data_IF_167694249304
#
_entry.id   IF_167694249304
#
_cell.length_a   1.000
_cell.length_b   1.000
_cell.length_c   1.000
_cell.angle_alpha   90.00
_cell.angle_beta   90.00
_cell.angle_gamma   90.00
#
_symmetry.space_group_name_H-M   'P 1'
#
loop_
_entity.id
_entity.type
_entity.pdbx_description
1 polymer ?
#
# COMPACT_ATOMS: atom_id res chain seq x y z
N UNK A 1 2.80 14.63 13.56
CA UNK A 1 3.76 14.46 13.33
C UNK A 1 4.59 13.57 14.43
N UNK A 2 4.61 13.98 15.73
CA UNK A 2 5.45 13.70 16.75
C UNK A 2 4.82 12.35 17.61
N UNK A 3 3.65 11.87 17.14
CA UNK A 3 3.15 11.09 17.62
C UNK A 3 3.23 9.16 16.75
N UNK A 4 3.95 9.68 15.17
CA UNK A 4 4.38 8.56 14.62
C UNK A 4 5.95 8.80 14.05
N UNK A 5 6.44 9.48 14.54
CA UNK A 5 7.96 9.83 13.68
C UNK A 5 8.91 8.78 14.65
N UNK A 6 8.60 8.04 15.82
CA UNK A 6 9.18 7.02 16.76
C UNK A 6 8.78 5.55 16.01
N UNK A 7 7.89 5.35 14.85
CA UNK A 7 7.95 3.88 14.35
C UNK A 7 7.54 2.99 15.18
N UNK A 8 6.97 2.94 16.27
CA UNK A 8 6.85 2.26 17.65
C UNK A 8 5.06 1.46 17.71
N UNK A 9 4.86 1.83 16.92
CA UNK A 9 3.58 1.57 16.78
C UNK A 9 2.97 -0.07 16.16
N UNK A 10 3.62 -0.76 15.42
CA UNK A 10 3.79 -1.74 14.92
C UNK A 10 5.51 -2.41 14.82
N UNK A 11 5.91 -3.40 14.35
CA UNK A 11 6.44 -3.95 13.67
C UNK A 11 6.50 -4.73 12.93
N UNK A 12 6.16 -5.06 11.36
CA UNK A 12 5.97 -5.85 10.38
C UNK A 12 6.41 -6.20 8.75
N UNK A 13 6.48 -7.14 8.38
CA UNK A 13 6.99 -7.31 7.30
C UNK A 13 6.91 -6.47 6.23
N UNK A 14 7.32 -6.48 4.93
CA UNK A 14 6.88 -5.10 3.88
C UNK A 14 5.40 -6.08 3.54
N UNK A 15 5.67 -7.54 3.47
CA UNK A 15 4.39 -8.30 2.97
C UNK A 15 2.75 -7.81 4.11
N UNK A 16 3.42 -8.15 5.55
CA UNK A 16 2.30 -8.64 6.38
C UNK A 16 1.58 -6.64 6.40
N UNK A 17 2.12 -5.62 6.23
CA UNK A 17 2.04 -4.44 5.77
C UNK A 17 1.16 -4.59 4.70
N UNK A 18 0.88 -5.15 3.45
CA UNK A 18 0.17 -5.03 2.30
C UNK A 18 -0.82 -5.99 2.96
N UNK A 19 -0.72 -6.61 3.52
CA UNK A 19 -1.67 -7.94 3.72
C UNK A 19 -2.75 -7.30 4.45
N UNK A 20 -2.39 -6.02 5.65
CA UNK A 20 -3.18 -5.37 6.54
C UNK A 20 -3.77 -4.56 5.61
N UNK A 21 -3.58 -4.02 4.33
CA UNK A 21 -4.29 -2.98 3.15
C UNK A 21 -5.42 -3.79 3.06
N UNK A 22 -5.50 -5.44 3.01
CA UNK A 22 -6.60 -6.15 2.61
C UNK A 22 -8.19 -5.74 2.93
N UNK A 23 -8.01 -5.52 4.23
CA UNK A 23 -8.98 -4.70 4.93
C UNK A 23 -9.40 -3.06 4.87
N UNK A 24 -8.66 -2.16 4.41
CA UNK A 24 -9.04 -0.99 3.81
C UNK A 24 -9.35 -0.73 2.60
N UNK A 25 -10.37 -0.26 2.49
CA UNK A 25 -10.89 0.84 1.32
C UNK A 25 -10.75 2.16 1.27
N UNK A 26 -10.15 3.01 0.52
CA UNK A 26 -9.78 4.21 0.94
C UNK A 26 -10.98 5.17 0.20
N UNK A 27 -11.72 5.74 1.41
CA UNK A 27 -12.77 6.65 1.08
C UNK A 27 -12.78 8.08 0.67
N UNK A 28 -11.47 8.88 0.03
CA UNK A 28 -10.86 9.87 -0.48
C UNK A 28 -10.76 9.04 -1.80
N UNK A 29 -10.59 8.02 -2.20
CA UNK A 29 -10.31 7.90 -4.18
C UNK A 29 -12.00 7.46 -4.59
N UNK A 30 -12.26 8.72 -5.67
CA UNK A 30 -13.43 8.47 -6.48
C UNK A 30 -13.24 7.31 -7.14
N UNK A 31 -11.89 6.60 -7.95
CA UNK A 31 -11.92 6.40 -9.25
C UNK A 31 -12.30 4.54 -8.26
N UNK A 32 -11.97 3.95 -7.46
CA UNK A 32 -11.77 2.46 -6.79
C UNK A 32 -12.76 2.34 -5.64
N UNK A 33 -13.43 1.30 -5.34
CA UNK A 33 -13.97 0.97 -4.38
C UNK A 33 -13.77 -0.65 -3.75
N UNK A 34 -12.34 -0.76 -4.34
CA UNK A 34 -12.09 -2.35 -4.04
C UNK A 34 -10.54 -2.20 -2.54
N UNK A 35 -10.24 -3.32 -2.20
CA UNK A 35 -8.74 -3.02 -0.90
C UNK A 35 -7.66 -2.39 -1.46
N UNK A 36 -7.41 -1.50 -0.78
CA UNK A 36 -6.13 -0.86 -0.98
C UNK A 36 -4.94 -1.46 -1.59
N UNK A 37 -4.80 -2.86 -0.72
CA UNK A 37 -3.85 -3.62 -1.62
C UNK A 37 -3.43 -4.06 -3.07
N UNK A 38 -4.55 -4.12 -3.12
CA UNK A 38 -4.55 -4.77 -5.07
C UNK A 38 -3.84 -3.19 -5.73
N UNK A 39 -4.59 -2.00 -5.10
CA UNK A 39 -3.89 -0.60 -6.05
C UNK A 39 -2.30 -0.68 -5.43
N UNK A 40 -1.85 -0.96 -4.73
CA UNK A 40 -0.39 -1.39 -4.41
C UNK A 40 0.60 -2.43 -5.66
N UNK A 41 -0.31 -3.44 -5.57
CA UNK A 41 0.51 -4.50 -6.95
C UNK A 41 0.28 -3.68 -7.90
N UNK A 42 -0.73 -3.21 -8.07
CA UNK A 42 -1.14 -2.99 -9.96
C UNK A 42 -0.11 -1.29 -10.05
N UNK A 43 -0.14 -0.93 -9.25
CA UNK A 43 1.15 0.64 -9.48
C UNK A 43 1.79 -0.14 -9.42
N UNK A 44 2.89 -1.08 -8.58
CA UNK A 44 4.45 -2.24 -8.57
C UNK A 44 3.96 -2.46 -10.49
N UNK A 45 3.51 -2.92 -10.82
CA UNK A 45 3.50 -4.10 -11.90
C UNK A 45 3.16 -3.01 -13.02
N UNK A 46 2.36 -2.01 -13.60
CA UNK A 46 2.71 -0.74 -13.70
C UNK A 46 4.25 -0.27 -14.12
N UNK A 47 4.61 -0.06 -13.26
CA UNK A 47 5.97 0.68 -12.92
C UNK A 47 7.12 -0.71 -13.76
N UNK A 48 6.98 -1.76 -12.77
CA UNK A 48 7.71 -2.82 -13.65
C UNK A 48 7.35 -3.18 -15.01
N UNK A 49 6.07 -2.87 -16.00
CA UNK A 49 5.94 -3.03 -17.32
C UNK A 49 7.03 -1.93 -18.06
N UNK A 50 6.54 -0.27 -17.17
CA UNK A 50 7.09 0.81 -17.89
C UNK A 50 8.70 1.15 -17.48
N UNK A 51 9.61 0.42 -16.51
CA UNK A 51 11.05 0.61 -15.78
C UNK A 51 10.98 -1.07 -15.74
N UNK A 52 11.53 -2.03 -16.77
CA UNK A 52 11.78 -3.23 -16.96
C UNK A 52 13.30 -3.48 -16.21
N UNK A 53 14.29 -2.24 -16.49
CA UNK A 53 15.71 -2.24 -16.30
C UNK A 53 16.25 -1.51 -15.06
N UNK A 54 14.81 -1.16 -14.03
CA UNK A 54 15.19 -0.41 -13.22
C UNK A 54 15.11 -1.19 -11.51
#
# INVERSE_FOLDING_TARGET
HQEWANCSHFSMTMMENIDALDELVDESDPDVDFPNSFHAFQTAEGIRREHPDK
#
